data_IF_175898584591
#
_entry.id   IF_175898584591
#
_cell.length_a   1.000
_cell.length_b   1.000
_cell.length_c   1.000
_cell.angle_alpha   90.00
_cell.angle_beta   90.00
_cell.angle_gamma   90.00
#
_symmetry.space_group_name_H-M   'P 1'
#
loop_
_entity.id
_entity.type
_entity.pdbx_description
1 polymer ?
#
# COMPACT_ATOMS: atom_id res chain seq x y z
N UNK A 1 46.62 -1.31 16.73
CA UNK A 1 45.58 -0.13 16.44
C UNK A 1 44.21 -1.57 15.13
N UNK A 2 44.70 -2.32 15.21
CA UNK A 2 43.93 -2.94 14.76
C UNK A 2 42.34 -3.73 14.68
N UNK A 3 42.70 -4.06 15.89
CA UNK A 3 41.31 -4.48 16.74
C UNK A 3 40.57 -3.43 17.11
N UNK A 4 40.70 -2.25 16.76
CA UNK A 4 39.65 -0.72 16.85
C UNK A 4 39.24 -0.63 15.35
N UNK A 5 40.05 -0.66 14.71
CA UNK A 5 39.33 -0.74 13.38
C UNK A 5 38.31 -2.24 13.07
N UNK A 6 38.55 -2.85 13.53
CA UNK A 6 37.36 -4.28 13.50
C UNK A 6 36.17 -3.36 14.50
N UNK A 7 36.66 -3.24 15.43
CA UNK A 7 35.00 -2.71 16.41
C UNK A 7 34.58 -1.47 15.40
N UNK A 8 35.06 -0.86 14.95
CA UNK A 8 34.73 0.19 14.25
C UNK A 8 34.01 0.35 12.66
N UNK A 9 34.32 -1.21 12.59
CA UNK A 9 33.70 -1.48 11.19
C UNK A 9 32.72 -2.43 11.38
N UNK A 10 32.46 -3.11 12.41
CA UNK A 10 31.27 -3.74 13.44
C UNK A 10 30.27 -2.62 13.80
N UNK A 11 30.76 -1.85 14.19
CA UNK A 11 29.70 -0.51 14.89
C UNK A 11 28.96 0.05 13.69
N UNK A 12 30.07 0.31 12.69
CA UNK A 12 29.20 1.22 11.45
C UNK A 12 28.18 0.13 10.37
N UNK A 13 28.29 -1.16 10.50
CA UNK A 13 27.96 -1.78 9.97
C UNK A 13 26.34 -2.19 10.41
N UNK A 14 26.34 -1.78 12.06
CA UNK A 14 25.20 -1.72 12.85
C UNK A 14 24.61 -0.54 12.87
N UNK A 15 24.77 0.92 12.11
CA UNK A 15 24.13 2.23 12.12
C UNK A 15 23.99 2.49 10.90
N UNK A 16 24.20 1.98 9.96
CA UNK A 16 23.76 1.98 8.38
C UNK A 16 22.94 0.91 8.32
N UNK A 17 21.94 0.11 9.12
CA UNK A 17 21.04 -0.60 8.34
C UNK A 17 19.43 -0.18 8.88
N UNK A 18 19.49 0.69 9.47
CA UNK A 18 18.34 1.65 10.20
C UNK A 18 17.77 2.39 9.63
N UNK A 19 18.30 3.15 8.37
CA UNK A 19 17.32 4.05 7.64
C UNK A 19 16.28 4.59 6.52
N UNK A 20 16.33 2.85 5.54
CA UNK A 20 16.11 3.17 3.97
C UNK A 20 14.75 2.31 4.40
N UNK A 21 14.64 0.93 4.88
CA UNK A 21 13.56 0.23 5.17
C UNK A 21 12.67 0.14 6.33
N UNK A 22 13.24 0.30 7.29
CA UNK A 22 11.43 0.80 8.57
C UNK A 22 11.13 2.26 8.44
N UNK A 23 11.55 3.40 7.36
CA UNK A 23 10.30 3.98 6.78
C UNK A 23 9.66 4.05 5.88
N UNK A 24 9.83 2.41 5.09
CA UNK A 24 8.64 2.03 3.99
C UNK A 24 7.79 1.41 4.81
N UNK A 25 8.03 0.62 5.78
CA UNK A 25 6.77 -0.25 5.96
C UNK A 25 6.33 0.11 6.89
N UNK A 26 6.21 1.54 7.98
CA UNK A 26 6.03 2.22 8.20
C UNK A 26 4.68 3.03 7.31
N UNK A 27 4.94 3.76 6.10
CA UNK A 27 4.48 4.32 5.51
C UNK A 27 3.37 3.73 5.22
N UNK A 28 3.73 1.89 4.75
CA UNK A 28 2.35 1.22 4.60
C UNK A 28 1.30 0.73 5.21
N UNK A 29 2.05 0.23 6.68
CA UNK A 29 1.47 0.36 7.85
C UNK A 29 0.09 1.74 7.92
N UNK A 30 0.95 2.82 7.86
CA UNK A 30 -0.07 4.02 8.29
C UNK A 30 -1.20 3.93 6.90
N UNK A 31 -0.93 3.48 4.98
CA UNK A 31 -1.70 3.46 4.30
C UNK A 31 -2.73 2.17 4.73
N UNK A 32 -2.16 1.23 5.62
CA UNK A 32 -2.86 0.57 5.90
C UNK A 32 -4.21 1.04 6.58
N UNK A 33 -3.75 1.81 8.20
CA UNK A 33 -4.58 2.50 8.56
C UNK A 33 -5.45 3.33 7.96
N UNK A 34 -5.47 3.71 7.13
CA UNK A 34 -5.79 5.00 6.15
C UNK A 34 -6.82 4.19 5.42
N UNK A 35 -6.68 3.25 5.12
CA UNK A 35 -7.83 2.53 4.07
C UNK A 35 -8.87 1.47 5.12
N UNK A 36 -8.61 0.92 6.58
CA UNK A 36 -9.43 0.70 7.13
C UNK A 36 -10.37 2.04 7.93
N UNK A 37 -9.77 3.59 8.05
CA UNK A 37 -10.48 4.42 8.26
C UNK A 37 -11.39 5.03 7.18
N UNK A 38 -10.81 4.68 5.66
CA UNK A 38 -11.84 4.67 4.77
C UNK A 38 -13.34 3.85 4.62
N UNK A 39 -13.09 2.98 5.73
CA UNK A 39 -14.30 1.99 5.13
C UNK A 39 -15.49 2.62 6.04
N UNK A 40 -15.31 2.93 7.67
CA UNK A 40 -16.24 3.52 8.02
C UNK A 40 -16.94 4.70 7.51
N UNK A 41 -16.07 5.36 6.82
CA UNK A 41 -16.79 7.03 5.96
C UNK A 41 -17.47 6.92 4.92
N UNK A 42 -17.17 5.74 3.94
CA UNK A 42 -17.60 5.40 2.77
C UNK A 42 -18.84 4.91 2.65
N UNK A 43 -19.72 5.77 1.82
CA UNK A 43 -20.94 5.28 1.34
C UNK A 43 -20.70 3.83 0.82
N UNK A 44 -21.81 2.76 1.24
CA UNK A 44 -21.79 1.43 1.08
C UNK A 44 -23.19 0.83 -0.10
N UNK A 45 -24.17 0.94 0.47
CA UNK A 45 -25.37 1.29 -0.28
C UNK A 45 -25.80 1.75 -1.56
N UNK A 46 -26.27 1.20 -2.18
CA UNK A 46 -26.67 2.27 -3.76
C UNK A 46 -25.23 3.63 -4.13
N UNK A 47 -24.21 2.85 -3.68
CA UNK A 47 -22.79 3.30 -4.46
C UNK A 47 -22.61 2.28 -6.11
N UNK A 48 -21.77 3.16 -6.67
CA UNK A 48 -21.30 2.67 -7.87
C UNK A 48 -20.33 1.54 -7.61
N UNK A 49 -20.46 0.10 -8.25
CA UNK A 49 -19.32 -1.07 -8.14
C UNK A 49 -18.19 -0.75 -8.44
N UNK A 50 -16.94 -1.25 -8.26
CA UNK A 50 -15.70 -0.74 -8.48
C UNK A 50 -14.91 -2.18 -9.11
N UNK A 51 -14.22 -1.60 -9.59
CA UNK A 51 -13.06 -2.83 -10.47
C UNK A 51 -12.10 -2.70 -9.52
N UNK A 52 -12.29 -4.47 -9.00
CA UNK A 52 -11.55 -4.95 -7.67
C UNK A 52 -10.13 -5.69 -8.04
N UNK A 53 -9.22 -5.47 -8.29
CA UNK A 53 -8.27 -6.26 -8.61
C UNK A 53 -8.13 -7.80 -7.66
N UNK A 54 -8.10 -8.53 -7.92
CA UNK A 54 -8.40 -9.87 -6.78
C UNK A 54 -6.87 -10.54 -7.38
N UNK A 55 -5.98 -10.73 -6.17
CA UNK A 55 -4.73 -11.73 -6.35
C UNK A 55 -3.92 -11.39 -7.43
N UNK A 56 -3.59 -10.12 -7.68
CA UNK A 56 -2.86 -9.83 -8.48
C UNK A 56 -1.45 -10.79 -8.83
N UNK A 57 -0.85 -11.13 -10.02
CA UNK A 57 0.28 -11.69 -9.97
C UNK A 57 1.24 -10.76 -9.70
N UNK A 58 2.25 -11.07 -9.22
CA UNK A 58 3.54 -10.02 -8.53
C UNK A 58 4.07 -9.14 -9.13
N UNK A 59 4.22 -9.22 -10.32
CA UNK A 59 4.62 -8.06 -11.40
C UNK A 59 3.58 -7.58 -11.62
N UNK A 60 2.39 -7.13 -11.31
CA UNK A 60 1.19 -6.52 -11.88
C UNK A 60 0.80 -5.78 -10.45
N UNK A 61 1.39 -5.87 -9.54
CA UNK A 61 1.30 -5.06 -8.33
C UNK A 61 1.09 -3.56 -8.58
N UNK A 62 2.02 -3.31 -9.53
CA UNK A 62 1.73 -1.60 -9.92
C UNK A 62 0.83 -0.95 -9.91
N UNK A 63 0.04 -1.84 -11.27
CA UNK A 63 -1.06 -1.68 -12.23
C UNK A 63 -2.32 -1.55 -11.24
N UNK A 64 -2.18 -3.04 -10.18
CA UNK A 64 -3.20 -3.16 -9.53
C UNK A 64 -3.40 -1.98 -8.25
N UNK A 65 -2.13 -1.60 -7.30
CA UNK A 65 -2.07 -0.45 -7.37
C UNK A 65 -2.97 0.82 -7.32
N UNK A 66 -2.20 1.11 -8.32
CA UNK A 66 -3.03 2.11 -9.69
C UNK A 66 -4.02 2.01 -9.49
N UNK A 67 -4.73 0.86 -9.92
CA UNK A 67 -6.04 1.10 -10.09
C UNK A 67 -7.08 0.90 -9.01
N UNK A 68 -6.70 0.36 -8.00
CA UNK A 68 -7.33 1.00 -6.45
C UNK A 68 -7.33 2.29 -6.48
N UNK A 69 -5.78 3.05 -6.99
CA UNK A 69 -5.82 4.24 -6.34
C UNK A 69 -6.81 5.04 -7.52
N UNK A 70 -7.04 4.87 -8.50
CA UNK A 70 -8.00 5.55 -9.46
C UNK A 70 -9.52 5.20 -8.92
N UNK A 71 -9.92 4.01 -8.41
CA UNK A 71 -10.65 3.97 -8.02
C UNK A 71 -11.23 4.31 -6.37
N UNK A 72 -10.20 4.83 -6.17
CA UNK A 72 -10.74 5.53 -4.71
C UNK A 72 -11.47 6.86 -4.88
N UNK A 73 -11.16 7.57 -6.01
CA UNK A 73 -11.97 8.98 -6.15
C UNK A 73 -13.18 8.66 -6.81
N UNK A 74 -13.40 7.36 -7.27
CA UNK A 74 -14.75 7.24 -7.63
C UNK A 74 -15.76 7.11 -6.11
N UNK A 75 -15.43 6.79 -5.05
CA UNK A 75 -15.60 6.80 -3.56
C UNK A 75 -16.71 8.04 -3.31
N UNK A 76 -17.97 7.79 -2.49
CA UNK A 76 -18.59 8.94 -1.91
C UNK A 76 -18.43 8.45 -0.95
N UNK A 77 -18.67 9.73 0.20
CA UNK A 77 -18.62 9.63 1.74
C UNK A 77 -19.94 9.20 2.06
N UNK A 78 -20.17 8.41 3.09
CA UNK A 78 -21.17 7.89 3.98
C UNK A 78 -22.11 9.01 4.11
N UNK A 79 -22.05 10.41 4.41
CA UNK A 79 -22.68 11.13 4.85
C UNK A 79 -21.77 12.62 4.95
N UNK A 80 -22.44 14.43 5.06
CA UNK A 80 -21.54 15.22 5.01
C UNK A 80 -21.14 15.41 6.41
N UNK A 81 -21.40 14.91 7.33
CA UNK A 81 -20.92 14.86 8.79
C UNK A 81 -18.97 14.04 8.52
N UNK A 82 -18.88 13.22 7.87
CA UNK A 82 -17.58 11.77 7.59
C UNK A 82 -16.91 13.20 6.60
N UNK A 83 -17.58 14.08 5.66
CA UNK A 83 -16.83 14.27 4.15
C UNK A 83 -15.38 15.20 4.91
N UNK A 84 -15.65 15.45 5.64
CA UNK A 84 -13.84 16.10 5.96
C UNK A 84 -12.71 14.96 6.08
N UNK A 85 -13.52 14.04 7.30
CA UNK A 85 -12.53 12.54 7.10
C UNK A 85 -11.89 11.89 5.95
N UNK A 86 -13.02 11.88 5.08
CA UNK A 86 -13.53 11.40 3.56
C UNK A 86 -12.42 11.76 2.50
N UNK A 87 -12.43 13.16 2.36
CA UNK A 87 -11.77 13.75 1.71
C UNK A 87 -10.35 13.92 2.13
N UNK A 88 -9.85 13.89 3.29
CA UNK A 88 -8.47 13.65 4.19
C UNK A 88 -7.73 12.13 3.24
N UNK A 89 -8.50 10.95 3.43
CA UNK A 89 -8.11 9.76 3.33
C UNK A 89 -7.92 9.38 2.34
N UNK A 90 -9.17 9.72 1.49
CA UNK A 90 -9.06 9.97 -0.13
C UNK A 90 -7.88 10.64 -0.87
N UNK A 91 -6.98 11.93 -0.56
CA UNK A 91 -6.17 12.80 -0.68
C UNK A 91 -4.65 12.07 -0.40
N UNK A 92 -4.72 10.96 0.89
CA UNK A 92 -3.76 10.23 1.04
C UNK A 92 -3.26 9.15 0.12
N UNK A 93 -4.84 8.37 0.14
CA UNK A 93 -4.40 7.28 -1.03
C UNK A 93 -4.49 7.46 -2.55
N UNK A 94 -4.49 8.59 -3.03
CA UNK A 94 -4.35 9.40 -4.44
C UNK A 94 -3.09 9.11 -4.78
N UNK A 95 -2.47 9.45 -3.53
CA UNK A 95 -0.56 9.88 -3.62
C UNK A 95 0.00 8.43 -4.23
N UNK A 96 1.06 8.44 -4.97
CA UNK A 96 1.74 7.60 -5.76
C UNK A 96 2.74 6.42 -4.42
N UNK A 97 1.86 5.35 -4.51
CA UNK A 97 1.87 4.58 -3.49
C UNK A 97 3.30 3.63 -3.69
N UNK A 98 3.29 2.96 -4.73
CA UNK A 98 4.37 2.48 -5.86
C UNK A 98 5.09 3.07 -6.78
N UNK A 99 6.59 2.69 -7.15
CA UNK A 99 7.57 3.51 -8.06
C UNK A 99 6.82 2.22 -9.36
N UNK A 100 6.90 2.92 -10.21
CA UNK A 100 6.17 2.23 -11.59
C UNK A 100 7.31 0.96 -12.10
N UNK A 101 6.78 0.16 -12.14
CA UNK A 101 7.72 -1.31 -12.40
C UNK A 101 8.32 -0.50 -13.89
N UNK A 102 7.44 -0.37 -14.76
CA UNK A 102 8.16 0.05 -15.93
C UNK A 102 7.42 -1.57 -16.81
N UNK A 103 6.58 -2.50 -15.97
CA UNK A 103 6.02 -3.33 -16.83
C UNK A 103 5.02 -3.23 -17.00
N UNK A 104 4.20 -3.40 -18.12
CA UNK A 104 3.08 -3.38 -18.69
C UNK A 104 2.50 -4.60 -18.15
N UNK A 105 1.25 -4.57 -17.40
CA UNK A 105 0.58 -6.41 -17.73
C UNK A 105 -0.29 -6.24 -18.62
N UNK A 106 -0.77 -7.00 -19.41
CA UNK A 106 -1.92 -7.28 -20.13
C UNK A 106 -3.44 -6.95 -19.76
N UNK A 107 -3.59 -7.07 -18.32
CA UNK A 107 -5.04 -6.70 -17.71
C UNK A 107 -5.26 -5.40 -17.88
N UNK A 108 -6.13 -4.81 -18.26
CA UNK A 108 -6.70 -3.63 -18.03
C UNK A 108 -7.30 -3.19 -16.57
N UNK A 109 -7.48 -2.16 -15.73
CA UNK A 109 -8.57 -1.79 -14.94
C UNK A 109 -10.10 -2.58 -14.85
N UNK A 110 -10.67 -2.21 -16.31
CA UNK A 110 -11.67 -2.49 -16.70
C UNK A 110 -11.99 -3.91 -16.51
N UNK A 111 -11.22 -4.75 -17.07
CA UNK A 111 -10.97 -6.52 -16.98
C UNK A 111 -11.84 -6.90 -15.94
N UNK A 112 -11.14 -6.21 -14.63
CA UNK A 112 -12.01 -6.51 -13.26
C UNK A 112 -12.89 -6.69 -12.42
N UNK A 113 -13.56 -7.58 -11.68
CA UNK A 113 -14.98 -8.07 -11.65
C UNK A 113 -15.09 -6.38 -10.47
N UNK A 114 -16.22 -6.18 -11.07
CA UNK A 114 -16.59 -4.97 -10.05
C UNK A 114 -17.13 -5.17 -8.93
N UNK A 115 -16.67 -4.69 -7.39
CA UNK A 115 -17.20 -5.10 -6.45
C UNK A 115 -17.61 -3.27 -5.43
N UNK A 116 -18.73 -4.16 -4.06
CA UNK A 116 -19.31 -2.95 -3.71
C UNK A 116 -17.91 -1.95 -2.90
N UNK A 117 -18.13 -0.74 -2.52
CA UNK A 117 -16.77 0.04 -1.92
C UNK A 117 -16.55 -0.49 -0.60
N UNK A 118 -16.84 -1.37 0.49
CA UNK A 118 -16.16 -2.26 1.66
C UNK A 118 -15.59 -3.20 0.66
N UNK A 119 -15.90 -4.43 0.44
CA UNK A 119 -15.46 -5.60 -0.59
C UNK A 119 -14.31 -4.37 -1.64
N UNK A 120 -14.31 -3.76 -2.06
CA UNK A 120 -12.83 -2.84 -3.11
C UNK A 120 -11.68 -2.32 -1.95
N UNK A 121 -12.74 -1.79 -0.96
CA UNK A 121 -11.74 -1.63 0.35
C UNK A 121 -10.83 -2.97 0.72
N UNK A 122 -11.60 -3.60 1.50
CA UNK A 122 -11.08 -4.97 2.04
C UNK A 122 -10.08 -5.73 1.36
N UNK A 123 -10.46 -5.77 -0.63
CA UNK A 123 -9.42 -5.93 -1.08
C UNK A 123 -8.47 -5.47 -1.51
N UNK A 124 -8.16 -3.78 -1.09
CA UNK A 124 -7.29 -2.80 -1.51
C UNK A 124 -6.40 -3.16 -0.08
N UNK A 125 -7.02 -3.11 1.00
CA UNK A 125 -6.16 -3.63 2.08
C UNK A 125 -5.20 -4.90 2.37
N UNK A 126 -6.16 -6.08 1.56
CA UNK A 126 -5.31 -7.53 1.39
C UNK A 126 -4.22 -7.83 0.23
N UNK A 127 -4.27 -6.52 -0.23
CA UNK A 127 -2.95 -5.91 -1.77
C UNK A 127 -1.76 -5.44 -0.77
N UNK A 128 -2.46 -4.85 -0.09
CA UNK A 128 -1.49 -3.87 0.53
C UNK A 128 -0.79 -4.24 1.72
N UNK A 129 -1.40 -5.26 2.58
CA UNK A 129 -0.92 -6.39 3.68
C UNK A 129 0.37 -7.02 2.21
N UNK A 130 -0.09 -7.64 1.51
CA UNK A 130 0.79 -8.47 0.70
C UNK A 130 2.16 -7.71 0.53
N UNK A 131 1.89 -6.42 -0.02
CA UNK A 131 3.14 -5.49 0.22
C UNK A 131 3.92 -5.11 0.79
N UNK A 132 3.26 -5.06 2.13
CA UNK A 132 4.24 -4.47 3.30
C UNK A 132 5.00 -6.15 3.91
N UNK A 133 4.08 -7.50 3.71
CA UNK A 133 4.96 -8.86 4.59
C UNK A 133 6.61 -8.62 3.20
N UNK A 134 6.32 -8.21 1.96
CA UNK A 134 7.38 -8.48 1.34
C UNK A 134 8.76 -7.45 1.48
N UNK A 135 8.34 -6.25 2.41
CA UNK A 135 9.01 -5.05 2.71
C UNK A 135 9.71 -6.05 3.79
N UNK A 136 9.20 -6.19 5.01
CA UNK A 136 9.78 -7.09 6.05
C UNK A 136 10.50 -8.04 6.13
N UNK A 137 9.90 -8.85 4.71
CA UNK A 137 11.18 -10.14 4.42
C UNK A 137 12.29 -10.03 3.98
N UNK A 138 12.38 -8.36 3.49
CA UNK A 138 13.74 -8.07 2.93
C UNK A 138 14.63 -7.76 3.41
N UNK A 139 14.00 -7.48 4.87
CA UNK A 139 15.06 -7.18 6.20
C UNK A 139 15.17 -8.70 6.81
N UNK A 140 14.95 -9.58 6.69
CA UNK A 140 14.93 -10.91 7.49
C UNK A 140 15.76 -11.58 6.63
N UNK A 141 16.50 -11.41 5.15
CA UNK A 141 17.19 -11.91 4.29
C UNK A 141 18.60 -10.69 4.43
N UNK A 142 18.90 -9.78 4.91
CA UNK A 142 20.19 -9.08 5.19
C UNK A 142 20.73 -9.04 6.72
N UNK A 143 19.99 -9.82 8.01
CA UNK A 143 20.54 -10.01 9.16
C UNK A 143 21.07 -11.64 9.10
N UNK A 144 20.61 -12.32 7.81
CA UNK A 144 21.43 -13.33 7.71
C UNK A 144 22.53 -13.68 6.71
N UNK A 145 22.99 -12.64 6.27
CA UNK A 145 24.41 -12.77 4.91
C UNK A 145 25.49 -12.04 5.78
#
# INVERSE_FOLDING_TARGET
MERMIIFCMLFFCSSMVLTATPHKAMKYKQLLKTIDQLKDVVKDKDAELLHTPENPVDECLFTAVTCFQKGTLKLQPKNSQVNSTFIKTVNILKRPILKDSGKQCESTCESYEKKNPKEFLQSFSKLMKKVTIRVDSFCLFFDVL
#
